data_IF_743901342514
#
_entry.id   IF_743901342514
#
_cell.length_a   1.000
_cell.length_b   1.000
_cell.length_c   1.000
_cell.angle_alpha   90.00
_cell.angle_beta   90.00
_cell.angle_gamma   90.00
#
_symmetry.space_group_name_H-M   'P 1'
#
loop_
_entity.id
_entity.type
_entity.pdbx_description
1 polymer ?
#
# COMPACT_ATOMS: atom_id res chain seq x y z
N UNK A 1 2.94 7.89 -12.10
CA UNK A 1 2.37 6.62 -11.97
C UNK A 1 3.96 5.93 -11.17
N UNK A 2 3.24 4.82 -10.14
CA UNK A 2 4.06 4.41 -9.16
C UNK A 2 3.86 3.10 -9.52
N UNK A 3 5.36 2.61 -9.79
CA UNK A 3 5.59 0.93 -10.26
C UNK A 3 5.82 0.55 -9.11
N UNK A 4 6.18 -0.71 -8.51
CA UNK A 4 6.62 -0.95 -7.47
C UNK A 4 6.56 -2.68 -7.24
N UNK A 5 7.91 -3.41 -6.97
CA UNK A 5 7.87 -4.75 -7.35
C UNK A 5 7.27 -5.03 -6.08
N UNK A 6 6.80 -6.37 -5.61
CA UNK A 6 6.13 -7.41 -4.91
C UNK A 6 6.81 -6.93 -3.72
N UNK A 7 7.89 -7.07 -3.55
CA UNK A 7 8.88 -6.64 -2.00
C UNK A 7 8.63 -5.08 -1.49
N UNK A 8 8.79 -4.05 -3.00
CA UNK A 8 8.72 -3.04 -2.23
C UNK A 8 7.33 -2.83 -2.12
N UNK A 9 6.37 -3.38 -2.56
CA UNK A 9 5.04 -3.14 -2.01
C UNK A 9 4.59 -3.74 -0.48
N UNK A 10 5.29 -4.63 -0.06
CA UNK A 10 5.09 -5.39 0.99
C UNK A 10 6.28 -4.32 2.14
N UNK A 11 7.03 -3.82 1.90
CA UNK A 11 7.88 -2.69 2.74
C UNK A 11 7.00 -1.56 2.70
N UNK A 12 6.70 -0.86 1.60
CA UNK A 12 6.11 0.28 1.80
C UNK A 12 4.83 -0.17 2.57
N UNK A 13 3.87 -1.04 2.45
CA UNK A 13 3.00 -1.32 3.31
C UNK A 13 3.20 -1.51 4.83
N UNK A 14 4.37 -1.87 4.89
CA UNK A 14 4.67 -2.11 6.17
C UNK A 14 5.23 -1.28 7.31
N UNK A 15 5.67 -0.44 6.53
CA UNK A 15 6.25 0.96 7.15
C UNK A 15 4.83 1.69 7.30
N UNK A 16 4.46 2.25 6.27
CA UNK A 16 3.24 2.43 6.75
C UNK A 16 2.33 2.39 7.80
N UNK A 17 1.96 0.98 8.07
CA UNK A 17 0.97 0.58 9.54
C UNK A 17 2.01 0.89 10.71
N UNK A 18 3.23 1.37 10.47
CA UNK A 18 4.16 0.88 11.80
C UNK A 18 4.97 2.41 12.00
N UNK A 19 4.31 3.33 10.86
CA UNK A 19 4.81 4.67 10.94
C UNK A 19 3.74 5.50 11.54
N UNK A 20 4.03 5.71 13.37
CA UNK A 20 2.99 6.89 13.89
C UNK A 20 3.06 8.19 12.86
N UNK A 21 4.04 8.43 12.07
CA UNK A 21 4.07 9.92 11.51
C UNK A 21 2.61 9.58 10.65
N UNK A 22 2.33 8.70 9.95
CA UNK A 22 1.02 8.30 9.21
C UNK A 22 -0.20 8.33 10.03
N UNK A 23 -0.65 8.65 11.26
CA UNK A 23 -1.26 8.21 11.97
C UNK A 23 -1.72 6.79 12.66
N UNK A 24 -2.55 6.90 12.79
CA UNK A 24 -3.33 4.95 13.50
C UNK A 24 -3.65 4.72 12.17
N UNK A 25 -2.92 3.78 11.61
CA UNK A 25 -3.78 3.18 10.14
C UNK A 25 -3.56 1.48 10.54
N UNK A 26 -4.78 1.24 10.40
CA UNK A 26 -5.23 -0.26 10.58
C UNK A 26 -5.16 -1.10 9.50
N UNK A 27 -5.35 -0.56 7.61
CA UNK A 27 -5.43 -1.13 6.82
C UNK A 27 -5.15 -0.75 5.94
N UNK A 28 -4.39 -0.97 5.21
CA UNK A 28 -3.40 -0.72 3.56
C UNK A 28 -4.20 -1.12 2.60
N UNK A 29 -5.23 -1.18 1.61
CA UNK A 29 -5.65 -1.93 0.33
C UNK A 29 -5.86 -1.60 -0.82
N UNK A 30 -5.38 -2.20 -1.81
CA UNK A 30 -5.50 -1.53 -3.61
C UNK A 30 -5.17 -1.80 -4.22
N UNK A 31 -4.66 -1.84 -5.40
CA UNK A 31 -4.46 -2.20 -6.62
C UNK A 31 -2.87 -1.41 -6.77
N UNK A 32 -1.73 -2.29 -7.31
CA UNK A 32 -0.68 -1.21 -7.98
C UNK A 32 -0.25 -1.90 -8.88
N UNK A 33 0.47 -1.51 -10.23
CA UNK A 33 0.90 -2.17 -11.34
C UNK A 33 2.39 -2.27 -11.10
N UNK A 34 2.68 -3.27 -11.26
CA UNK A 34 3.96 -3.81 -11.45
C UNK A 34 4.70 -3.22 -12.93
N UNK A 35 6.05 -2.68 -12.80
CA UNK A 35 6.62 -2.34 -14.13
C UNK A 35 6.23 -3.26 -15.33
N UNK A 36 6.33 -4.42 -15.43
CA UNK A 36 5.90 -5.17 -16.72
C UNK A 36 4.46 -5.29 -16.78
N UNK A 37 3.70 -4.42 -16.02
CA UNK A 37 1.96 -4.34 -16.55
C UNK A 37 1.35 -5.01 -15.82
N UNK A 38 1.86 -6.09 -14.92
CA UNK A 38 0.99 -7.13 -13.76
C UNK A 38 0.56 -6.15 -12.76
N UNK A 39 -0.65 -6.69 -12.71
CA UNK A 39 -1.02 -5.97 -11.35
C UNK A 39 -0.81 -6.77 -9.99
N UNK A 40 -1.01 -6.09 -9.05
CA UNK A 40 -0.53 -6.50 -7.47
C UNK A 40 -2.23 -5.73 -6.82
N UNK A 41 -2.42 -6.89 -5.95
CA UNK A 41 -3.26 -6.67 -4.97
C UNK A 41 -2.98 -7.24 -3.56
N UNK A 42 -2.86 -5.89 -2.90
CA UNK A 42 -2.44 -5.31 -1.84
C UNK A 42 -3.68 -5.44 -0.42
N UNK A 43 -3.75 -6.39 0.09
CA UNK A 43 -4.76 -6.19 1.73
C UNK A 43 -3.48 -6.23 2.85
N UNK A 44 -4.06 -5.44 3.76
CA UNK A 44 -2.40 -5.63 4.73
C UNK A 44 -2.98 -4.78 6.02
N UNK A 45 -2.87 -5.64 7.05
CA UNK A 45 -2.68 -5.06 8.18
C UNK A 45 -1.84 -5.01 9.19
N UNK A 46 -1.94 -4.78 10.56
CA UNK A 46 -0.66 -4.96 11.15
C UNK A 46 -0.33 -6.33 11.60
N UNK A 47 -0.83 -7.32 11.44
CA UNK A 47 -1.37 -8.61 11.73
C UNK A 47 -0.38 -9.32 10.42
N UNK A 48 -0.98 -8.92 9.32
CA UNK A 48 -0.45 -9.44 7.99
C UNK A 48 -0.81 -8.57 6.91
N UNK A 49 0.11 -9.02 5.55
CA UNK A 49 0.19 -8.44 4.24
C UNK A 49 -0.35 -9.55 3.44
N UNK A 50 -0.59 -9.34 2.93
CA UNK A 50 -1.21 -10.06 1.43
C UNK A 50 -0.84 -9.52 0.54
N UNK A 51 -0.43 -10.31 -0.17
CA UNK A 51 -0.19 -9.37 -1.86
C UNK A 51 -0.19 -10.71 -2.40
N UNK A 52 -1.24 -10.38 -3.78
CA UNK A 52 -1.32 -11.52 -5.05
C UNK A 52 -1.39 -10.68 -6.01
N UNK A 53 -1.17 -11.43 -7.18
CA UNK A 53 -2.04 -11.42 -8.41
C UNK A 53 -3.06 -11.01 -8.93
N UNK A 54 -3.32 -10.28 -9.42
CA UNK A 54 -4.63 -9.76 -10.19
C UNK A 54 -4.76 -9.81 -11.70
N UNK A 55 -5.50 -10.01 -11.80
CA UNK A 55 -6.11 -9.88 -13.60
C UNK A 55 -6.49 -8.63 -13.98
N UNK A 56 -7.37 -7.51 -13.15
CA UNK A 56 -7.39 -6.23 -13.55
C UNK A 56 -7.64 -5.30 -12.12
N UNK A 57 -7.08 -4.30 -12.66
CA UNK A 57 -7.32 -3.65 -11.44
C UNK A 57 -7.17 -1.67 -11.85
N UNK A 58 -6.92 -1.13 -10.46
CA UNK A 58 -6.92 0.15 -10.58
C UNK A 58 -6.25 0.73 -10.06
N UNK A 59 -5.24 1.67 -10.45
CA UNK A 59 -3.76 2.55 -9.63
C UNK A 59 -5.02 3.44 -8.41
N UNK A 60 -4.81 2.39 -7.47
CA UNK A 60 -5.50 2.91 -6.26
C UNK A 60 -5.69 2.48 -4.52
N UNK A 61 -5.00 3.09 -4.40
CA UNK A 61 -4.46 2.76 -2.47
C UNK A 61 -5.48 3.51 -1.70
N UNK A 62 -6.16 2.73 -0.61
CA UNK A 62 -6.56 3.22 0.19
C UNK A 62 -5.98 2.37 1.52
N UNK A 63 -5.92 3.98 2.51
CA UNK A 63 -5.29 3.44 3.93
C UNK A 63 -6.47 3.85 4.80
N UNK A 64 -7.03 2.92 5.49
CA UNK A 64 -7.89 3.36 6.56
C UNK A 64 -7.51 3.20 8.13
N UNK A 65 -7.89 4.21 8.95
CA UNK A 65 -7.69 4.14 10.38
C UNK A 65 -7.77 5.65 10.84
N UNK A 66 -7.21 6.19 11.37
CA UNK A 66 -7.73 7.57 12.63
C UNK A 66 -6.45 8.87 12.29
N UNK A 67 -6.65 9.99 12.35
CA UNK A 67 -5.65 10.89 12.31
C UNK A 67 -4.77 10.83 11.41
N UNK A 68 -5.18 10.22 10.58
CA UNK A 68 -3.96 10.37 9.35
C UNK A 68 -3.81 11.61 8.75
N UNK A 69 -2.03 11.23 8.85
CA UNK A 69 -1.84 12.11 7.92
C UNK A 69 -1.59 11.79 6.69
N UNK A 70 -2.38 12.67 5.70
CA UNK A 70 -1.90 12.30 4.17
C UNK A 70 -0.65 13.20 3.40
N UNK A 71 -0.05 13.59 3.81
CA UNK A 71 1.15 13.98 3.07
C UNK A 71 2.09 12.96 3.36
N UNK A 72 2.50 12.50 4.75
CA UNK A 72 3.06 11.35 5.03
C UNK A 72 3.08 10.47 4.01
N UNK A 73 1.82 10.03 4.56
CA UNK A 73 1.19 8.66 3.34
C UNK A 73 1.52 9.11 1.81
N UNK A 74 1.04 9.63 1.15
CA UNK A 74 1.30 9.86 -0.14
C UNK A 74 2.71 9.93 -0.01
N UNK A 75 3.18 10.56 0.25
CA UNK A 75 5.10 10.05 0.43
C UNK A 75 5.71 9.19 0.25
N UNK A 76 4.91 7.36 1.06
CA UNK A 76 5.40 6.82 0.79
C UNK A 76 5.09 6.06 -0.90
N UNK A 77 4.01 7.13 -1.32
CA UNK A 77 3.38 6.00 -2.86
C UNK A 77 4.24 6.76 -4.37
N UNK A 78 5.10 7.36 -3.47
CA UNK A 78 6.40 8.46 -4.76
C UNK A 78 7.21 7.50 -5.31
#
# INVERSE_FOLDING_TARGET
>A
NVHKSEEELHETAERILNDPSCGDVFRVKGFLRKEDGQWLELNATRHEICIRPAKLGQEIMIVIGEKLNKEVIDGYWK
#
